data_IF_191599440695
#
_entry.id   IF_191599440695
#
_cell.length_a   1.000
_cell.length_b   1.000
_cell.length_c   1.000
_cell.angle_alpha   90.00
_cell.angle_beta   90.00
_cell.angle_gamma   90.00
#
_symmetry.space_group_name_H-M   'P 1'
#
loop_
_entity.id
_entity.type
_entity.pdbx_description
1 polymer ?
#
# COMPACT_ATOMS: atom_id res chain seq x y z
N UNK A 1 -69.85 20.71 -13.32
CA UNK A 1 -70.77 21.09 -12.62
C UNK A 1 -72.79 20.64 -12.96
N UNK A 2 -73.28 20.55 -12.79
CA UNK A 2 -74.64 20.08 -13.38
C UNK A 2 -74.50 20.42 -14.92
N UNK A 3 -74.14 21.34 -15.41
CA UNK A 3 -73.84 21.77 -16.90
C UNK A 3 -72.85 21.31 -17.49
N UNK A 4 -72.03 19.82 -16.79
CA UNK A 4 -70.98 19.67 -17.32
C UNK A 4 -69.69 20.67 -17.43
N UNK A 5 -69.61 21.84 -16.90
CA UNK A 5 -68.39 22.17 -17.12
C UNK A 5 -67.19 21.69 -16.38
N UNK A 6 -65.68 21.83 -16.91
CA UNK A 6 -65.17 20.49 -16.01
C UNK A 6 -64.30 21.69 -15.37
N UNK A 7 -64.09 21.35 -13.98
CA UNK A 7 -63.02 21.97 -12.88
C UNK A 7 -61.77 22.52 -13.55
N UNK A 8 -61.29 23.12 -12.72
CA UNK A 8 -60.15 23.63 -12.86
C UNK A 8 -58.68 22.68 -13.16
N UNK A 9 -57.78 22.18 -13.29
CA UNK A 9 -56.53 21.24 -13.23
C UNK A 9 -56.20 21.53 -11.79
N UNK A 10 -55.69 20.83 -10.94
CA UNK A 10 -54.72 21.07 -9.44
C UNK A 10 -53.48 20.65 -10.14
N UNK A 11 -52.61 21.51 -9.77
CA UNK A 11 -51.29 20.97 -10.08
C UNK A 11 -50.36 20.66 -8.92
N UNK A 12 -49.94 19.85 -8.64
CA UNK A 12 -48.53 19.77 -7.47
C UNK A 12 -47.00 19.89 -7.98
N UNK A 13 -46.43 20.56 -7.60
CA UNK A 13 -44.78 20.80 -8.29
C UNK A 13 -44.13 20.90 -6.92
N UNK A 14 -43.07 19.70 -7.00
CA UNK A 14 -42.15 19.59 -6.09
C UNK A 14 -40.50 19.62 -6.30
N UNK A 15 -39.64 20.66 -5.47
CA UNK A 15 -38.38 20.69 -5.80
C UNK A 15 -38.00 19.33 -6.23
N UNK A 16 -37.06 18.59 -7.18
CA UNK A 16 -36.08 17.89 -7.26
C UNK A 16 -34.68 18.40 -7.08
N UNK A 17 -33.71 17.95 -6.13
CA UNK A 17 -32.17 17.95 -5.92
C UNK A 17 -31.63 16.71 -7.30
N UNK A 18 -31.08 17.31 -8.17
CA UNK A 18 -30.36 17.02 -9.24
C UNK A 18 -29.04 17.32 -9.22
N UNK A 19 -28.65 18.14 -8.09
CA UNK A 19 -27.06 18.08 -7.56
C UNK A 19 -26.27 17.26 -7.60
N UNK A 20 -24.94 16.54 -8.21
CA UNK A 20 -24.10 15.95 -7.42
C UNK A 20 -23.25 16.60 -6.66
N UNK A 21 -22.96 15.89 -5.26
CA UNK A 21 -21.89 16.04 -4.35
C UNK A 21 -21.05 16.83 -5.06
N UNK A 22 -20.28 17.49 -4.02
CA UNK A 22 -18.27 17.68 -4.54
C UNK A 22 -18.11 16.07 -4.44
N UNK A 23 -16.99 16.05 -5.14
CA UNK A 23 -16.04 14.96 -5.44
C UNK A 23 -14.79 15.43 -4.24
N UNK A 24 -14.70 14.14 -3.86
CA UNK A 24 -13.21 14.28 -2.60
C UNK A 24 -12.11 14.44 -3.65
N UNK A 25 -11.02 13.87 -3.04
CA UNK A 25 -9.73 13.54 -3.01
C UNK A 25 -9.40 12.37 -2.67
N UNK A 26 -8.61 11.66 -3.24
CA UNK A 26 -7.73 10.37 -2.17
C UNK A 26 -6.30 10.41 -2.38
N UNK A 27 -5.87 10.27 -1.16
CA UNK A 27 -4.62 10.00 -1.71
C UNK A 27 -3.50 8.95 -0.59
N UNK A 28 -2.61 8.23 -1.19
CA UNK A 28 -1.66 6.84 -0.43
C UNK A 28 -0.22 7.83 0.39
N UNK A 29 -0.16 7.93 1.50
CA UNK A 29 0.73 7.95 2.04
C UNK A 29 2.04 6.83 2.25
N UNK A 30 3.35 6.72 2.80
CA UNK A 30 4.29 5.95 3.28
C UNK A 30 4.72 5.23 2.51
N UNK A 31 4.93 5.91 1.25
CA UNK A 31 5.91 5.52 0.06
C UNK A 31 7.49 5.83 -0.15
N UNK A 32 8.31 6.13 1.16
CA UNK A 32 8.89 7.03 1.43
C UNK A 32 9.24 8.07 0.54
N UNK A 33 10.58 8.02 -0.24
CA UNK A 33 11.26 8.95 -1.47
C UNK A 33 11.14 8.57 -2.82
N UNK A 34 11.10 7.34 -2.87
CA UNK A 34 10.86 6.15 -3.87
C UNK A 34 9.65 6.30 -4.68
N UNK A 35 8.80 6.59 -3.95
CA UNK A 35 7.10 6.37 -4.69
C UNK A 35 6.79 4.97 -4.39
N UNK A 36 7.14 4.31 -4.25
CA UNK A 36 6.63 2.63 -4.20
C UNK A 36 6.77 1.80 -3.26
N UNK A 37 5.55 1.34 -2.72
CA UNK A 37 5.68 0.76 -1.64
C UNK A 37 6.32 -0.40 -1.66
N UNK A 38 7.57 -1.05 -0.36
CA UNK A 38 7.87 -2.16 -0.07
C UNK A 38 7.15 -3.11 0.76
N UNK A 39 7.84 -3.79 1.22
CA UNK A 39 7.33 -4.81 2.18
C UNK A 39 7.68 -4.12 3.81
N UNK A 40 8.51 -3.24 3.39
CA UNK A 40 8.29 -2.76 4.82
C UNK A 40 7.42 -1.44 5.53
N UNK A 41 7.06 -0.95 4.30
CA UNK A 41 5.90 0.60 3.86
C UNK A 41 4.72 0.08 3.78
N UNK A 42 4.53 -1.41 3.58
CA UNK A 42 3.64 -2.00 3.76
C UNK A 42 3.06 -2.83 5.47
N UNK A 43 2.31 -2.09 6.05
CA UNK A 43 1.57 -2.43 7.40
C UNK A 43 2.16 -4.63 7.73
N UNK A 44 2.74 -4.56 9.04
CA UNK A 44 2.35 -5.88 8.92
C UNK A 44 0.92 -6.85 8.94
N UNK A 45 0.01 -5.74 8.65
CA UNK A 45 -1.66 -6.51 8.35
C UNK A 45 -1.50 -7.01 6.82
N UNK A 46 -0.56 -5.86 6.18
CA UNK A 46 -0.88 -6.32 4.79
C UNK A 46 -1.90 -5.03 4.26
N UNK A 47 -2.21 -3.65 4.68
CA UNK A 47 -2.42 -2.39 4.39
C UNK A 47 -1.50 -1.37 4.46
N UNK A 48 -1.77 -0.40 3.43
CA UNK A 48 -1.88 0.91 3.23
C UNK A 48 -2.28 1.78 3.46
N UNK A 49 -2.03 3.01 3.84
CA UNK A 49 -2.76 4.13 4.58
C UNK A 49 -3.36 5.18 3.05
N UNK A 50 -4.76 5.46 3.13
CA UNK A 50 -4.98 6.24 2.11
C UNK A 50 -5.61 7.48 2.60
N UNK A 51 -5.48 8.78 2.18
CA UNK A 51 -6.10 10.06 2.97
C UNK A 51 -7.09 10.12 2.00
N UNK A 52 -8.44 10.45 2.78
CA UNK A 52 -9.50 11.24 1.73
C UNK A 52 -9.67 12.25 2.31
N UNK A 53 -9.52 13.50 1.34
CA UNK A 53 -10.05 14.76 1.55
C UNK A 53 -11.23 15.30 1.12
N UNK A 54 -12.70 15.25 1.76
CA UNK A 54 -13.71 16.18 1.42
C UNK A 54 -13.34 17.39 0.70
N UNK A 55 -14.16 17.71 -0.53
CA UNK A 55 -14.51 19.02 -1.19
C UNK A 55 -15.19 20.35 -0.88
N UNK A 56 -14.42 21.50 -0.50
CA UNK A 56 -15.58 22.53 -0.49
C UNK A 56 -16.92 22.12 -1.04
N UNK A 57 -17.99 22.29 -0.10
CA UNK A 57 -19.59 22.03 -0.39
C UNK A 57 -19.87 21.11 0.17
N UNK A 58 -19.18 19.90 0.26
CA UNK A 58 -19.36 18.91 1.11
C UNK A 58 -19.86 19.20 2.44
N UNK A 59 -21.12 18.41 3.03
CA UNK A 59 -22.11 18.63 4.17
C UNK A 59 -21.95 17.47 5.07
N UNK A 60 -21.79 17.58 6.55
CA UNK A 60 -22.46 17.04 7.60
C UNK A 60 -23.81 16.33 7.58
N UNK A 61 -23.64 15.05 7.32
CA UNK A 61 -24.62 14.25 6.69
C UNK A 61 -25.07 13.57 5.58
N UNK A 62 -23.45 14.10 4.68
CA UNK A 62 -23.50 13.31 3.33
C UNK A 62 -22.85 11.80 3.86
N UNK A 63 -22.73 10.90 2.99
CA UNK A 63 -22.18 10.15 3.05
C UNK A 63 -20.90 9.46 2.11
N UNK A 64 -19.60 9.48 3.03
CA UNK A 64 -18.84 8.61 2.25
C UNK A 64 -18.61 7.74 1.71
N UNK A 65 -18.32 6.92 0.53
CA UNK A 65 -18.40 5.67 0.51
C UNK A 65 -16.39 5.37 0.16
N UNK A 66 -15.84 4.50 0.54
CA UNK A 66 -14.43 4.15 0.21
C UNK A 66 -14.62 2.91 -0.57
N UNK A 67 -13.48 2.11 -1.45
CA UNK A 67 -13.41 0.87 -1.96
C UNK A 67 -12.72 0.75 -2.52
N UNK A 68 -11.87 -0.27 -2.40
CA UNK A 68 -10.10 -0.88 -3.39
C UNK A 68 -10.69 -1.23 -4.57
N UNK A 69 -9.45 -1.52 -5.01
CA UNK A 69 -9.12 -1.29 -6.68
C UNK A 69 -10.47 -2.72 -7.40
N UNK A 70 -10.32 -3.79 -6.49
CA UNK A 70 -11.55 -4.93 -6.60
C UNK A 70 -12.86 -4.46 -6.21
N UNK A 71 -12.95 -3.44 -5.84
CA UNK A 71 -14.65 -2.92 -5.59
C UNK A 71 -14.96 -3.21 -4.35
N UNK A 72 -14.20 -3.84 -3.43
CA UNK A 72 -14.79 -4.26 -1.97
C UNK A 72 -14.73 -2.75 -1.43
N UNK A 73 -15.77 -2.57 -0.59
CA UNK A 73 -16.40 -1.80 0.40
C UNK A 73 -15.24 -1.48 1.37
N UNK A 74 -13.99 -0.47 1.54
CA UNK A 74 -13.32 -0.30 2.47
C UNK A 74 -13.91 0.19 3.74
N UNK A 75 -14.98 1.30 3.11
CA UNK A 75 -15.44 2.61 4.39
C UNK A 75 -16.79 2.81 3.67
N UNK A 76 -17.71 2.85 4.89
CA UNK A 76 -19.10 3.38 4.33
C UNK A 76 -19.55 4.10 5.84
N UNK A 77 -19.38 5.58 5.72
CA UNK A 77 -19.48 6.10 6.80
C UNK A 77 -20.05 7.88 6.75
N UNK A 78 -20.82 8.26 7.10
CA UNK A 78 -21.55 10.12 7.72
C UNK A 78 -20.52 10.76 7.73
N UNK A 79 -20.43 11.80 6.80
CA UNK A 79 -19.61 12.66 7.02
C UNK A 79 -19.45 14.00 8.41
N UNK A 80 -18.54 13.79 8.87
CA UNK A 80 -18.65 14.47 10.29
C UNK A 80 -18.19 15.99 10.22
N UNK A 81 -18.07 16.43 10.97
CA UNK A 81 -17.61 17.80 11.43
C UNK A 81 -15.57 17.61 11.28
N UNK A 82 -15.47 16.87 12.26
CA UNK A 82 -14.22 16.13 11.84
C UNK A 82 -13.69 15.78 10.47
N UNK A 83 -14.14 14.76 9.91
CA UNK A 83 -13.81 14.88 8.58
C UNK A 83 -13.85 15.71 7.41
N UNK A 84 -14.65 16.85 7.77
CA UNK A 84 -14.28 18.15 6.75
C UNK A 84 -12.84 18.74 7.52
N UNK A 85 -12.71 18.61 8.64
CA UNK A 85 -11.70 19.40 8.51
C UNK A 85 -10.25 18.86 8.52
N UNK A 86 -10.13 17.72 8.85
CA UNK A 86 -9.15 16.50 9.09
C UNK A 86 -9.07 15.40 8.01
N UNK A 87 -9.87 15.43 7.20
CA UNK A 87 -10.26 14.38 5.95
C UNK A 87 -10.25 12.54 6.87
N UNK A 88 -10.63 11.68 6.09
CA UNK A 88 -10.68 10.09 6.79
C UNK A 88 -9.64 9.52 6.21
N UNK A 89 -9.12 8.87 7.11
CA UNK A 89 -7.85 7.99 6.74
C UNK A 89 -8.63 6.74 6.80
N UNK A 90 -8.15 5.82 5.57
CA UNK A 90 -8.43 4.43 5.31
C UNK A 90 -7.43 3.48 5.10
N UNK A 91 -7.29 2.10 5.79
CA UNK A 91 -6.31 1.44 5.42
C UNK A 91 -6.90 0.35 4.29
N UNK A 92 -6.23 0.22 3.23
CA UNK A 92 -6.32 -0.85 2.27
C UNK A 92 -5.47 -1.25 1.93
N UNK A 93 -6.21 -2.86 1.60
CA UNK A 93 -4.94 -4.24 1.48
C UNK A 93 -4.60 -4.12 0.39
N UNK A 94 -3.53 -4.23 0.34
CA UNK A 94 -2.40 -5.26 -0.32
C UNK A 94 -2.48 -6.16 -0.44
N UNK A 95 -2.64 -6.91 -1.83
CA UNK A 95 -2.80 -8.04 -2.55
C UNK A 95 -1.21 -9.33 -2.40
N UNK A 96 -1.02 -10.37 -1.67
CA UNK A 96 -0.01 -10.71 -1.90
C UNK A 96 0.17 -10.82 -3.43
N UNK A 97 1.55 -10.76 -3.64
CA UNK A 97 1.97 -10.70 -5.22
C UNK A 97 1.20 -9.37 -6.21
N UNK A 98 0.77 -8.14 -5.67
CA UNK A 98 0.31 -7.21 -6.58
C UNK A 98 1.68 -6.06 -6.52
N UNK A 99 1.65 -5.59 -7.36
CA UNK A 99 2.39 -4.57 -8.60
C UNK A 99 1.54 -3.24 -8.36
N UNK A 100 0.35 -2.91 -8.05
CA UNK A 100 -0.11 -1.99 -7.27
C UNK A 100 -1.17 -1.97 -6.92
N UNK A 101 -1.65 -0.86 -6.07
CA UNK A 101 -2.30 -0.77 -5.42
C UNK A 101 -3.64 0.47 -5.16
N UNK A 102 -4.84 0.25 -5.43
CA UNK A 102 -5.63 1.23 -5.71
C UNK A 102 -6.64 1.42 -4.53
N UNK A 103 -7.18 2.86 -4.62
CA UNK A 103 -7.85 2.98 -4.05
C UNK A 103 -9.45 4.14 -4.34
N UNK A 104 -10.36 4.19 -4.27
CA UNK A 104 -11.63 4.97 -4.55
C UNK A 104 -12.23 5.22 -3.67
N UNK A 105 -12.57 6.72 -3.78
CA UNK A 105 -13.87 7.97 -2.90
C UNK A 105 -14.99 8.44 -3.85
N UNK A 106 -16.02 8.31 -2.87
CA UNK A 106 -17.09 8.88 -3.65
C UNK A 106 -18.21 9.61 -2.42
N UNK A 107 -18.44 10.73 -2.25
CA UNK A 107 -19.47 11.29 -1.43
C UNK A 107 -20.93 11.13 -2.11
N UNK A 108 -21.52 10.70 -1.32
CA UNK A 108 -23.21 10.92 -2.27
C UNK A 108 -23.82 11.88 -0.76
N UNK A 109 -24.58 12.93 -1.39
CA UNK A 109 -25.64 13.36 -0.61
C UNK A 109 -26.57 13.12 -0.06
N UNK A 110 -27.42 14.21 0.84
CA UNK A 110 -28.85 13.52 1.59
C UNK A 110 -29.69 13.12 0.83
N UNK A 111 -29.66 13.79 -0.38
CA UNK A 111 -30.83 13.50 -1.77
C UNK A 111 -30.78 12.23 -2.37
N UNK A 112 -29.25 11.53 -2.10
CA UNK A 112 -28.60 10.48 -3.10
C UNK A 112 -28.43 10.73 -4.31
N UNK A 113 -27.61 12.26 -4.21
CA UNK A 113 -26.50 12.49 -5.24
C UNK A 113 -25.10 12.21 -5.52
N UNK A 114 -24.65 10.91 -5.87
CA UNK A 114 -23.48 11.34 -5.90
C UNK A 114 -22.52 12.21 -6.36
N UNK A 115 -21.74 11.87 -5.74
CA UNK A 115 -20.00 12.23 -6.62
C UNK A 115 -19.58 11.99 -7.79
N UNK A 116 -18.47 12.47 -8.68
CA UNK A 116 -17.60 11.89 -9.42
C UNK A 116 -16.59 11.14 -8.50
N UNK A 117 -16.16 9.84 -8.49
CA UNK A 117 -15.45 9.05 -8.15
C UNK A 117 -14.06 9.44 -8.41
N UNK A 118 -13.09 10.17 -6.83
CA UNK A 118 -11.65 10.00 -6.90
C UNK A 118 -11.28 8.78 -7.00
N UNK A 119 -10.02 8.54 -7.24
CA UNK A 119 -8.90 7.52 -7.69
C UNK A 119 -7.55 7.61 -7.24
N UNK A 120 -6.99 7.20 -6.45
CA UNK A 120 -5.51 6.87 -6.12
C UNK A 120 -5.03 5.93 -6.62
N UNK A 121 -4.07 5.58 -7.21
CA UNK A 121 -3.05 3.95 -7.83
C UNK A 121 -1.55 4.07 -7.43
N UNK A 122 -1.35 3.62 -6.32
CA UNK A 122 1.08 4.03 -6.15
C UNK A 122 1.06 2.13 -6.55
N UNK A 123 2.33 1.99 -7.41
CA UNK A 123 3.35 0.96 -7.70
C UNK A 123 3.29 0.28 -6.40
N UNK A 124 3.35 -0.82 -6.32
CA UNK A 124 4.36 -2.17 -5.10
C UNK A 124 4.91 -2.80 -5.68
N UNK A 125 6.38 -2.93 -5.26
CA UNK A 125 7.30 -3.75 -5.28
C UNK A 125 7.08 -4.93 -4.58
N UNK A 126 6.78 -5.83 -4.90
CA UNK A 126 6.66 -7.52 -4.23
C UNK A 126 8.17 -8.35 -4.77
N UNK A 127 8.95 -7.70 -5.74
CA UNK A 127 10.25 -8.54 -6.19
C UNK A 127 10.92 -8.85 -4.88
N UNK A 128 11.06 -10.25 -4.48
CA UNK A 128 12.05 -10.50 -3.24
C UNK A 128 13.82 -9.99 -4.31
N UNK A 129 14.04 -9.85 -3.13
CA UNK A 129 15.72 -9.38 -3.79
C UNK A 129 16.32 -11.09 -4.05
N UNK A 130 17.39 -11.24 -4.98
CA UNK A 130 17.99 -12.98 -5.47
C UNK A 130 18.46 -13.59 -4.21
N UNK A 131 18.60 -14.71 -3.90
CA UNK A 131 19.24 -15.20 -3.00
C UNK A 131 20.90 -15.29 -3.15
N UNK A 132 21.76 -14.95 -2.31
CA UNK A 132 23.08 -15.25 -2.17
C UNK A 132 23.55 -16.80 -2.25
N UNK A 133 24.46 -16.87 -2.45
CA UNK A 133 25.21 -18.20 -2.22
C UNK A 133 26.20 -18.21 -1.33
N UNK A 134 26.61 -18.78 -0.37
CA UNK A 134 27.58 -19.16 0.81
C UNK A 134 28.39 -20.22 0.26
N UNK A 135 29.64 -20.00 0.21
CA UNK A 135 30.53 -21.30 0.38
C UNK A 135 31.76 -21.00 0.88
N UNK A 136 31.96 -22.44 2.16
CA UNK A 136 33.36 -22.55 2.85
C UNK A 136 34.12 -22.59 2.41
N UNK A 137 34.96 -22.25 2.62
CA UNK A 137 36.87 -22.32 1.94
C UNK A 137 37.57 -23.17 3.38
N UNK A 138 38.64 -23.64 3.12
CA UNK A 138 39.66 -23.75 3.65
C UNK A 138 39.77 -25.55 4.52
N UNK A 139 38.59 -26.15 3.94
CA UNK A 139 38.28 -27.90 4.25
C UNK A 139 38.94 -29.03 3.14
N UNK A 140 40.28 -28.61 3.09
CA UNK A 140 41.08 -29.60 2.51
C UNK A 140 40.66 -29.89 0.73
N UNK A 141 41.15 -31.36 1.14
CA UNK A 141 40.47 -32.16 -0.17
C UNK A 141 39.05 -33.18 0.54
N UNK A 142 39.33 -33.29 1.19
CA UNK A 142 38.60 -34.41 2.20
C UNK A 142 37.05 -33.95 2.21
N UNK A 143 36.88 -32.60 1.95
CA UNK A 143 35.90 -31.54 2.90
C UNK A 143 35.30 -31.52 3.77
N UNK A 144 35.84 -31.96 4.74
CA UNK A 144 36.18 -31.47 6.08
C UNK A 144 36.83 -30.92 6.88
N UNK A 145 36.13 -29.89 7.97
CA UNK A 145 37.32 -29.24 8.38
C UNK A 145 37.33 -29.82 10.03
N UNK A 146 39.09 -30.04 9.90
CA UNK A 146 39.98 -30.59 10.79
C UNK A 146 40.07 -29.56 11.97
N UNK A 147 40.77 -30.12 12.98
CA UNK A 147 41.62 -28.73 14.16
C UNK A 147 42.71 -28.19 13.72
N UNK A 148 43.07 -28.22 12.34
CA UNK A 148 44.59 -28.18 11.87
C UNK A 148 43.67 -26.74 10.50
N UNK A 149 42.49 -26.93 10.28
CA UNK A 149 41.83 -25.95 9.46
C UNK A 149 40.66 -24.94 10.25
N UNK A 150 40.70 -25.53 11.24
CA UNK A 150 39.64 -24.32 11.92
C UNK A 150 40.30 -23.36 12.80
N UNK A 151 40.25 -22.33 12.63
CA UNK A 151 41.00 -20.57 13.36
C UNK A 151 41.02 -20.78 14.24
N UNK A 152 42.13 -20.19 15.08
CA UNK A 152 42.45 -20.80 16.57
C UNK A 152 41.45 -19.82 17.44
N UNK A 153 40.39 -19.23 17.08
CA UNK A 153 39.31 -18.13 17.76
C UNK A 153 38.18 -19.54 17.31
N UNK A 154 38.33 -20.65 16.87
CA UNK A 154 37.09 -21.74 16.80
C UNK A 154 36.27 -21.13 15.27
N UNK A 155 36.66 -20.57 14.14
CA UNK A 155 35.67 -19.84 13.20
C UNK A 155 36.21 -20.47 12.35
N UNK A 156 35.68 -20.25 10.85
CA UNK A 156 36.14 -21.07 9.49
C UNK A 156 35.75 -19.91 8.30
N UNK A 157 36.34 -19.97 7.25
CA UNK A 157 36.33 -18.73 6.34
C UNK A 157 35.06 -19.22 5.20
N UNK A 158 34.04 -18.07 5.53
CA UNK A 158 32.88 -18.47 4.19
C UNK A 158 33.06 -17.74 3.18
N UNK A 159 32.65 -17.54 1.93
CA UNK A 159 32.53 -16.47 0.85
C UNK A 159 30.92 -16.73 0.40
N UNK A 160 30.19 -15.31 0.52
CA UNK A 160 29.00 -15.04 -0.30
C UNK A 160 28.97 -14.23 -1.31
N UNK A 161 28.72 -14.87 -1.99
CA UNK A 161 28.68 -14.48 -3.62
C UNK A 161 27.15 -14.05 -4.24
N UNK A 162 26.81 -12.54 -4.55
CA UNK A 162 25.66 -12.05 -4.89
C UNK A 162 25.17 -13.29 -6.25
N UNK A 163 23.78 -12.95 -6.16
CA UNK A 163 22.89 -13.23 -7.39
C UNK A 163 22.98 -12.51 -8.24
N UNK A 164 22.89 -12.85 -9.19
CA UNK A 164 22.65 -11.77 -10.72
C UNK A 164 21.19 -11.11 -10.18
N UNK A 165 20.94 -10.13 -10.13
CA UNK A 165 19.79 -9.17 -10.31
C UNK A 165 19.71 -8.57 -8.98
N UNK A 166 21.18 -9.27 -8.00
CA UNK A 166 21.11 -7.89 -6.39
C UNK A 166 21.44 -6.54 -6.74
N UNK A 167 20.81 -5.66 -6.37
CA UNK A 167 20.66 -4.73 -6.49
C UNK A 167 21.42 -3.24 -5.89
N UNK A 168 21.56 -2.10 -5.94
CA UNK A 168 22.17 -1.18 -5.23
C UNK A 168 21.33 -1.16 -4.22
N UNK A 169 21.41 -1.09 -2.94
CA UNK A 169 20.15 -0.71 -2.08
C UNK A 169 19.34 -2.20 -1.20
N UNK A 170 19.51 -2.95 -1.79
CA UNK A 170 19.25 -4.54 -1.42
C UNK A 170 19.98 -4.61 0.37
N UNK A 171 19.57 -5.15 0.89
CA UNK A 171 20.29 -5.95 2.54
C UNK A 171 20.72 -7.20 2.41
N UNK A 172 22.24 -7.13 2.59
CA UNK A 172 22.27 -8.49 3.11
C UNK A 172 22.52 -8.76 4.52
N UNK A 173 21.78 -10.26 4.51
CA UNK A 173 22.45 -10.66 6.25
C UNK A 173 22.77 -11.71 6.20
N UNK A 174 23.92 -12.00 6.68
CA UNK A 174 24.55 -13.34 7.27
C UNK A 174 24.59 -13.18 8.40
N UNK A 175 23.72 -14.85 8.61
CA UNK A 175 24.13 -15.25 9.91
C UNK A 175 24.50 -16.31 10.15
N UNK A 176 25.23 -16.85 11.37
CA UNK A 176 25.51 -18.10 11.81
C UNK A 176 24.28 -19.32 11.86
N UNK A 177 24.74 -20.64 12.17
CA UNK A 177 23.68 -21.96 12.22
C UNK A 177 22.79 -21.43 13.04
N UNK A 178 23.19 -20.96 13.99
CA UNK A 178 22.29 -21.04 15.25
C UNK A 178 21.37 -19.69 15.21
N UNK A 179 21.68 -18.86 14.12
CA UNK A 179 20.99 -17.78 13.93
C UNK A 179 21.32 -16.29 14.31
N UNK A 180 22.71 -16.40 14.91
CA UNK A 180 23.11 -14.92 15.38
C UNK A 180 23.21 -14.24 13.87
N UNK A 181 23.27 -13.04 14.02
CA UNK A 181 23.81 -11.80 12.66
C UNK A 181 25.00 -11.44 12.90
N UNK A 182 25.99 -12.48 12.11
CA UNK A 182 27.35 -12.18 11.39
C UNK A 182 27.50 -10.51 10.83
N UNK A 183 26.58 -10.47 9.97
CA UNK A 183 27.07 -9.33 9.00
C UNK A 183 25.32 -8.50 9.00
N UNK A 184 25.02 -7.73 8.80
CA UNK A 184 23.69 -6.80 7.99
C UNK A 184 24.31 -5.98 7.37
N UNK A 185 24.54 -5.30 6.02
CA UNK A 185 25.19 -4.56 5.44
C UNK A 185 24.17 -4.41 3.92
N UNK A 186 24.00 -2.95 3.28
CA UNK A 186 23.26 -2.91 2.44
C UNK A 186 24.42 -2.73 1.02
N UNK A 187 23.64 -3.68 0.11
CA UNK A 187 24.74 -3.39 -1.33
C UNK A 187 24.69 -2.09 -2.04
N UNK A 188 26.56 -2.08 -2.03
CA UNK A 188 26.65 -1.12 -2.55
C UNK A 188 26.95 -1.31 -4.22
N UNK A 189 27.48 -0.91 -5.16
CA UNK A 189 27.52 -0.78 -6.56
C UNK A 189 29.58 -1.72 -6.56
N UNK A 190 30.27 -1.14 -5.16
CA UNK A 190 31.50 -1.86 -5.20
C UNK A 190 31.38 -3.75 -5.00
N UNK A 191 30.15 -3.85 -3.88
CA UNK A 191 29.94 -5.13 -3.82
C UNK A 191 29.93 -5.93 -4.86
N UNK A 192 28.78 -5.52 -6.11
CA UNK A 192 28.04 -5.87 -7.09
C UNK A 192 29.71 -6.10 -8.50
N UNK A 193 30.86 -5.66 -8.23
CA UNK A 193 31.57 -5.34 -9.56
C UNK A 193 32.71 -6.04 -8.58
N UNK A 194 32.95 -6.06 -7.56
CA UNK A 194 34.10 -6.98 -6.84
C UNK A 194 33.90 -8.02 -6.20
N UNK A 195 32.45 -8.84 -6.10
CA UNK A 195 32.45 -10.15 -5.15
C UNK A 195 33.10 -9.82 -3.69
#
# INVERSE_FOLDING_TARGET
DIAGNPSATATDNQPVDNVAAPAPTVEFSGMGTDGVFNSDEIGTDGTVTATVTLATGTQIGDTLVVTDGSGNVLATVTVTQAMLNNGFDVEVPVAPGATEVNVTAQVIDIAGNPSATATDNQPVDNVAAPAPTVEFSGMGSDGVFNSDEIGSDGTVTATVTLATGTQVGDTLVVTDGSGNVLASVTVTQDMLDNG
#
